data_IF_051063290321
#
_entry.id   IF_051063290321
#
_cell.length_a   1.000
_cell.length_b   1.000
_cell.length_c   1.000
_cell.angle_alpha   90.00
_cell.angle_beta   90.00
_cell.angle_gamma   90.00
#
_symmetry.space_group_name_H-M   'P 1'
#
loop_
_entity.id
_entity.type
_entity.pdbx_description
1 polymer ?
#
# COMPACT_ATOMS: atom_id res chain seq x y z
N UNK A 1 22.33 -26.18 -13.89
CA UNK A 1 20.40 -26.91 -13.82
C UNK A 1 19.62 -25.63 -14.55
N UNK A 2 18.56 -26.27 -14.89
CA UNK A 2 17.38 -25.36 -15.35
C UNK A 2 16.84 -25.32 -14.14
N UNK A 3 16.85 -24.02 -13.66
CA UNK A 3 15.88 -23.55 -12.18
C UNK A 3 14.41 -23.58 -12.35
N UNK A 4 13.82 -24.69 -12.99
CA UNK A 4 12.96 -24.93 -13.43
C UNK A 4 11.43 -25.51 -12.39
N UNK A 5 11.50 -24.04 -11.62
CA UNK A 5 10.17 -24.37 -10.77
C UNK A 5 8.58 -24.44 -11.92
N UNK A 6 7.69 -25.21 -10.78
CA UNK A 6 6.80 -25.44 -11.44
C UNK A 6 5.56 -24.38 -11.25
N UNK A 7 4.73 -24.14 -12.20
CA UNK A 7 3.84 -23.22 -11.91
C UNK A 7 3.20 -22.75 -10.90
N UNK A 8 2.95 -23.58 -10.03
CA UNK A 8 2.39 -23.42 -8.31
C UNK A 8 3.67 -23.12 -7.65
N UNK A 9 4.66 -23.15 -7.62
CA UNK A 9 5.76 -22.88 -7.27
C UNK A 9 5.99 -21.82 -7.35
N UNK A 10 5.84 -20.84 -8.48
CA UNK A 10 6.02 -19.77 -9.42
C UNK A 10 4.53 -18.94 -8.48
N UNK A 11 3.44 -19.53 -8.41
CA UNK A 11 2.19 -19.00 -8.06
C UNK A 11 2.76 -18.48 -6.65
N UNK A 12 2.93 -19.38 -5.77
CA UNK A 12 3.30 -19.51 -4.88
C UNK A 12 4.42 -18.32 -4.04
N UNK A 13 5.51 -18.05 -4.88
CA UNK A 13 6.38 -17.48 -4.45
C UNK A 13 5.79 -15.96 -4.96
N UNK A 14 4.93 -16.03 -5.72
CA UNK A 14 4.22 -14.61 -6.10
C UNK A 14 3.81 -14.33 -4.99
N UNK A 15 2.56 -15.08 -4.69
CA UNK A 15 1.71 -14.32 -4.07
C UNK A 15 2.59 -14.64 -2.18
N UNK A 16 3.85 -14.77 -1.76
CA UNK A 16 4.20 -14.51 -0.83
C UNK A 16 5.07 -13.07 -0.85
N UNK A 17 5.86 -12.94 -2.33
CA UNK A 17 6.13 -11.74 -2.18
C UNK A 17 5.25 -10.61 -2.27
N UNK A 18 4.07 -10.97 -3.04
CA UNK A 18 2.87 -9.41 -2.59
C UNK A 18 2.20 -9.43 -1.34
N UNK A 19 2.27 -10.56 -0.63
CA UNK A 19 1.81 -9.97 0.94
C UNK A 19 2.93 -9.66 1.81
N UNK A 20 3.82 -9.79 1.78
CA UNK A 20 5.58 -9.07 2.42
C UNK A 20 5.33 -7.87 1.73
N UNK A 21 4.93 -7.34 0.19
CA UNK A 21 5.62 -5.90 -0.07
C UNK A 21 4.03 -5.12 0.52
N UNK A 22 3.15 -5.89 0.53
CA UNK A 22 1.45 -5.13 1.12
C UNK A 22 1.85 -4.90 2.30
N UNK A 23 2.11 -5.90 3.50
CA UNK A 23 2.55 -5.72 4.71
C UNK A 23 3.54 -4.45 5.30
N UNK A 24 4.50 -4.94 4.59
CA UNK A 24 6.16 -3.73 4.51
C UNK A 24 5.40 -2.61 4.38
N UNK A 25 4.71 -2.04 2.92
CA UNK A 25 4.15 -1.03 2.87
C UNK A 25 3.31 -0.41 3.81
N UNK A 26 2.53 -0.46 4.07
CA UNK A 26 1.66 -0.25 5.37
C UNK A 26 2.09 -0.14 6.43
N UNK A 27 2.99 -1.06 7.38
CA UNK A 27 3.72 -0.35 8.07
C UNK A 27 5.39 0.93 7.93
N UNK A 28 5.39 0.56 7.07
CA UNK A 28 6.15 1.71 7.05
C UNK A 28 5.87 2.68 6.88
N UNK A 29 4.71 3.01 5.68
CA UNK A 29 3.95 4.37 6.01
C UNK A 29 3.17 4.41 7.12
N UNK A 30 2.95 3.71 8.35
CA UNK A 30 1.85 3.90 9.18
C UNK A 30 3.38 4.53 10.46
N UNK A 31 4.34 4.30 10.23
CA UNK A 31 5.63 4.83 11.19
C UNK A 31 5.77 6.24 10.38
N UNK A 32 5.94 6.43 9.18
CA UNK A 32 6.49 8.02 9.12
C UNK A 32 4.73 8.71 9.43
N UNK A 33 4.10 8.31 8.95
CA UNK A 33 2.80 8.86 8.75
C UNK A 33 2.75 9.54 10.91
N UNK A 34 2.80 8.43 11.44
CA UNK A 34 2.55 9.19 12.74
C UNK A 34 3.50 10.01 12.96
N UNK A 35 4.85 10.10 12.67
CA UNK A 35 6.06 10.99 12.86
C UNK A 35 5.50 12.40 12.49
N UNK A 36 5.35 12.55 10.90
CA UNK A 36 4.64 13.09 10.40
C UNK A 36 3.37 14.07 11.10
N UNK A 37 2.55 13.06 11.62
CA UNK A 37 1.19 13.88 12.22
C UNK A 37 1.28 14.44 13.42
N UNK A 38 2.40 13.73 14.06
CA UNK A 38 2.86 14.49 15.63
C UNK A 38 3.37 15.85 15.44
N UNK A 39 4.60 15.93 14.38
CA UNK A 39 5.46 16.99 14.15
C UNK A 39 4.58 18.67 13.43
N UNK A 40 3.24 17.54 12.52
CA UNK A 40 2.83 19.22 11.42
C UNK A 40 1.40 18.15 10.78
N UNK A 41 0.41 17.97 11.83
CA UNK A 41 -1.26 17.55 11.56
C UNK A 41 -1.13 17.91 9.91
N UNK A 42 -0.85 19.56 9.66
CA UNK A 42 -1.36 19.70 8.49
C UNK A 42 -0.98 19.08 6.83
N UNK A 43 0.59 18.56 7.21
CA UNK A 43 1.43 17.51 6.23
C UNK A 43 0.67 16.48 6.04
N UNK A 44 0.41 16.26 7.42
CA UNK A 44 -0.22 14.68 7.19
C UNK A 44 -2.07 14.41 6.60
N UNK A 45 -2.37 15.67 6.50
CA UNK A 45 -3.63 15.61 6.00
C UNK A 45 -3.64 16.31 4.30
N UNK A 46 -2.61 17.13 4.05
CA UNK A 46 -2.48 17.04 2.49
C UNK A 46 -1.94 15.64 2.03
N UNK A 47 -1.12 14.81 2.34
CA UNK A 47 -0.46 13.85 2.25
C UNK A 47 -2.13 12.92 1.84
N UNK A 48 -2.77 12.49 2.97
CA UNK A 48 -4.01 12.16 2.70
C UNK A 48 -5.12 12.63 1.52
N UNK A 49 -5.18 13.79 1.27
CA UNK A 49 -5.43 14.57 -0.26
C UNK A 49 -4.98 13.90 -1.29
N UNK A 50 -3.69 13.71 -1.48
CA UNK A 50 -2.50 13.73 -2.42
C UNK A 50 -3.07 11.77 -2.67
N UNK A 51 -3.00 11.38 -2.03
CA UNK A 51 -3.69 9.80 -1.98
C UNK A 51 -5.22 9.81 -2.24
N UNK A 52 -5.71 10.33 -1.74
CA UNK A 52 -7.00 10.44 -2.24
C UNK A 52 -7.10 10.66 -3.78
N UNK A 53 -6.55 11.68 -4.00
CA UNK A 53 -6.78 11.67 -5.83
C UNK A 53 -6.04 10.52 -6.25
N UNK A 54 -4.76 10.30 -5.96
CA UNK A 54 -4.26 8.74 -6.74
C UNK A 54 -5.26 7.65 -6.68
N UNK A 55 -6.54 7.77 -5.80
CA UNK A 55 -6.91 6.38 -5.47
C UNK A 55 -8.22 6.88 -6.16
N UNK A 56 -8.52 8.03 -7.00
CA UNK A 56 -9.45 8.37 -8.28
C UNK A 56 -8.97 7.89 -9.24
N UNK A 57 -7.32 7.97 -9.61
CA UNK A 57 -7.32 6.96 -10.87
C UNK A 57 -7.21 5.70 -10.97
N UNK A 58 -7.44 5.39 -12.43
CA UNK A 58 -7.87 4.14 -13.11
C UNK A 58 -6.69 3.62 -13.65
N UNK A 59 -6.26 2.17 -13.72
CA UNK A 59 -4.76 1.93 -13.57
C UNK A 59 -5.71 0.24 -14.63
N UNK A 60 -5.05 0.29 -15.76
CA UNK A 60 -5.80 -1.31 -16.92
C UNK A 60 -4.96 -2.21 -16.14
N UNK A 61 -4.91 -3.25 -16.16
CA UNK A 61 -5.05 -4.51 -15.86
C UNK A 61 -4.45 -4.68 -14.47
N UNK A 62 -5.32 -4.05 -13.15
CA UNK A 62 -5.21 -3.54 -11.89
C UNK A 62 -6.75 -3.61 -11.94
N UNK A 63 -6.60 -4.51 -9.82
CA UNK A 63 -8.42 -4.88 -9.33
C UNK A 63 -8.39 -3.18 -8.86
N UNK A 64 -9.25 -2.70 -9.58
CA UNK A 64 -9.71 -1.31 -8.78
C UNK A 64 -10.29 -1.38 -7.14
N UNK A 65 -10.84 -2.18 -6.47
CA UNK A 65 -11.23 -2.39 -5.55
C UNK A 65 -9.94 -2.73 -4.22
N UNK A 66 -9.30 -3.48 -4.92
CA UNK A 66 -8.20 -4.04 -4.20
C UNK A 66 -7.20 -2.74 -4.20
N UNK A 67 -6.88 -2.08 -4.85
CA UNK A 67 -5.80 -0.87 -5.21
C UNK A 67 -6.45 0.36 -4.42
N UNK A 68 -7.54 0.57 -4.30
CA UNK A 68 -8.39 1.52 -3.30
C UNK A 68 -8.60 1.25 -1.99
N UNK A 69 -8.66 -0.32 -1.82
CA UNK A 69 -8.91 -0.38 0.06
C UNK A 69 -7.07 -0.41 -0.10
N UNK A 70 -5.89 -0.69 -0.82
CA UNK A 70 -4.55 -0.32 0.06
C UNK A 70 -4.53 1.27 -0.04
N UNK A 71 -4.80 2.36 -0.94
CA UNK A 71 -4.82 3.17 -0.74
C UNK A 71 -5.66 3.80 0.62
N UNK A 72 -6.75 3.63 0.96
CA UNK A 72 -7.10 3.82 2.11
C UNK A 72 -6.43 3.29 3.41
N UNK A 73 -6.21 2.00 3.59
CA UNK A 73 -5.43 1.42 4.25
C UNK A 73 -3.95 2.39 4.59
N UNK A 74 -3.14 3.19 3.51
CA UNK A 74 -2.43 4.16 3.73
C UNK A 74 -2.35 5.17 4.51
N UNK A 75 -3.98 5.91 3.96
CA UNK A 75 -4.55 7.19 4.15
C UNK A 75 -5.02 6.59 5.73
N UNK A 76 -5.38 5.65 6.44
CA UNK A 76 -5.45 5.12 7.66
C UNK A 76 -3.99 5.25 8.30
N UNK A 77 -3.16 4.35 7.99
CA UNK A 77 -1.68 4.70 8.44
C UNK A 77 -0.97 5.86 8.28
N UNK A 78 -1.43 7.03 8.38
CA UNK A 78 -0.74 8.69 7.80
C UNK A 78 -1.39 9.50 9.02
N UNK A 79 -2.68 9.13 8.72
CA UNK A 79 -3.73 10.35 9.70
C UNK A 79 -3.98 9.75 10.49
N UNK A 80 -3.56 8.05 11.14
CA UNK A 80 -4.09 7.55 12.35
C UNK A 80 -5.83 7.41 12.74
N UNK A 81 -6.39 7.66 10.87
CA UNK A 81 -8.06 7.40 11.56
C UNK A 81 -8.19 6.78 10.51
N UNK A 82 -9.68 5.96 11.00
CA UNK A 82 -10.06 4.92 10.00
C UNK A 82 -11.73 5.75 9.79
#
# INVERSE_FOLDING_TARGET
MSDTRTADQRLSDLETVVKTLIIFNTNAISTLGRRVSEGNPAIANVIAADLSELKSRSYANIDKGLYDSYVDNLITGITGKA
#
